data_IF_679867808746
#
_entry.id   IF_679867808746
#
_cell.length_a   1.000
_cell.length_b   1.000
_cell.length_c   1.000
_cell.angle_alpha   90.00
_cell.angle_beta   90.00
_cell.angle_gamma   90.00
#
_symmetry.space_group_name_H-M   'P 1'
#
loop_
_entity.id
_entity.type
_entity.pdbx_description
1 polymer ?
#
# COMPACT_ATOMS: atom_id res chain seq x y z
N UNK A 1 10.13 7.90 1.95
CA UNK A 1 10.55 6.87 3.05
C UNK A 1 10.48 5.49 2.32
N UNK A 2 10.80 5.03 1.98
CA UNK A 2 10.82 3.69 1.18
C UNK A 2 10.61 2.62 2.82
N UNK A 3 10.06 2.27 2.52
CA UNK A 3 9.55 0.82 3.89
C UNK A 3 9.79 -0.83 3.16
N UNK A 4 10.62 -1.21 3.59
CA UNK A 4 10.74 -3.11 3.60
C UNK A 4 9.90 -3.07 4.11
N UNK A 5 9.24 -4.53 3.82
CA UNK A 5 8.33 -5.24 5.16
C UNK A 5 9.03 -6.68 4.58
N UNK A 6 9.17 -7.47 5.33
CA UNK A 6 8.99 -8.88 5.52
C UNK A 6 9.55 -10.20 4.49
N UNK A 7 10.75 -10.67 4.52
CA UNK A 7 11.08 -11.72 3.97
C UNK A 7 11.61 -13.17 4.57
N UNK A 8 10.30 -13.91 4.17
CA UNK A 8 10.25 -15.24 4.48
C UNK A 8 10.75 -15.93 3.58
N UNK A 9 11.62 -16.79 4.04
CA UNK A 9 12.67 -17.36 2.86
C UNK A 9 11.94 -19.01 2.88
N UNK A 10 11.20 -19.41 1.17
CA UNK A 10 11.28 -20.45 0.88
C UNK A 10 11.29 -21.86 1.23
N UNK A 11 10.58 -21.99 2.43
CA UNK A 11 10.04 -23.43 2.83
C UNK A 11 8.31 -23.69 1.79
N UNK A 12 8.62 -25.21 1.24
CA UNK A 12 7.58 -25.35 0.29
C UNK A 12 6.95 -26.42 1.25
N UNK A 13 5.78 -26.55 0.87
CA UNK A 13 4.79 -27.92 1.24
C UNK A 13 5.43 -28.87 0.32
N UNK A 14 4.77 -30.51 0.88
CA UNK A 14 4.42 -31.66 -0.01
C UNK A 14 4.33 -30.96 -1.22
N UNK A 15 3.57 -30.37 -1.17
CA UNK A 15 2.73 -29.85 -2.74
C UNK A 15 3.62 -29.09 -3.39
N UNK A 16 4.92 -28.54 -3.18
CA UNK A 16 5.55 -27.52 -4.47
C UNK A 16 4.65 -26.37 -4.28
N UNK A 17 4.02 -25.60 -3.16
CA UNK A 17 3.93 -24.40 -3.04
C UNK A 17 4.45 -23.88 -2.11
N UNK A 18 4.76 -22.38 -2.43
CA UNK A 18 5.75 -21.32 -1.67
C UNK A 18 4.79 -21.16 -0.45
N UNK A 19 5.38 -21.33 0.85
CA UNK A 19 4.89 -21.27 2.32
C UNK A 19 4.70 -20.05 2.84
N UNK A 20 5.89 -18.60 1.61
CA UNK A 20 6.06 -17.57 2.21
C UNK A 20 6.28 -16.85 0.55
N UNK A 21 5.48 -15.30 1.28
CA UNK A 21 5.75 -14.61 -0.07
C UNK A 21 6.42 -13.39 0.04
N UNK A 22 7.35 -13.18 -0.78
CA UNK A 22 8.29 -11.68 -0.69
C UNK A 22 7.16 -10.61 -0.88
N UNK A 23 7.46 -9.15 -0.09
CA UNK A 23 6.37 -8.15 -0.38
C UNK A 23 7.84 -7.02 -0.71
N UNK A 24 7.59 -6.45 -1.48
CA UNK A 24 8.98 -5.22 -1.72
C UNK A 24 8.02 -3.88 -1.80
N UNK A 25 7.68 -2.63 -1.44
CA UNK A 25 7.32 -1.27 -1.30
C UNK A 25 8.37 -0.18 -1.36
N UNK A 26 8.00 0.58 -2.51
CA UNK A 26 8.34 2.23 -2.61
C UNK A 26 7.47 3.05 -2.56
N UNK A 27 7.88 3.65 -0.96
CA UNK A 27 6.67 5.12 -0.59
C UNK A 27 7.14 6.23 -1.19
N UNK A 28 6.22 7.17 -1.63
CA UNK A 28 7.07 8.47 -2.29
C UNK A 28 6.12 9.67 -1.20
N UNK A 29 6.26 10.45 -0.49
CA UNK A 29 5.21 10.97 0.02
C UNK A 29 5.89 12.82 -0.23
N UNK A 30 4.71 13.78 -0.83
CA UNK A 30 4.92 15.07 -0.74
C UNK A 30 3.95 16.54 -0.48
N UNK A 31 4.17 17.45 0.25
CA UNK A 31 3.18 18.37 0.18
C UNK A 31 2.83 19.44 -1.14
N UNK A 32 1.76 19.31 -1.44
CA UNK A 32 0.89 19.97 -2.69
C UNK A 32 -0.57 20.76 -2.32
N UNK A 33 -0.36 22.34 -2.49
CA UNK A 33 -1.45 22.99 -1.83
C UNK A 33 -1.45 22.97 -0.14
N UNK A 34 -0.84 23.07 0.40
CA UNK A 34 -0.77 22.44 1.97
C UNK A 34 -1.35 21.24 2.25
N UNK A 35 -1.73 20.35 1.10
CA UNK A 35 -2.22 19.01 1.78
C UNK A 35 -1.01 17.75 1.08
N UNK A 36 -0.86 16.93 1.88
CA UNK A 36 0.38 15.85 2.08
C UNK A 36 -0.16 15.02 0.95
N UNK A 37 0.54 14.22 0.05
CA UNK A 37 -0.06 13.25 -0.77
C UNK A 37 0.71 12.22 -0.67
N UNK A 38 0.65 10.80 -0.34
CA UNK A 38 1.43 9.95 -0.68
C UNK A 38 1.15 9.12 -1.58
N UNK A 39 1.91 8.08 -2.38
CA UNK A 39 2.00 7.06 -3.35
C UNK A 39 3.07 6.21 -3.07
N UNK A 40 2.32 4.80 -3.27
CA UNK A 40 3.16 3.24 -2.65
C UNK A 40 2.99 2.98 -3.80
N UNK A 41 3.93 1.97 -4.45
CA UNK A 41 4.16 0.78 -5.37
C UNK A 41 5.06 -0.45 -4.43
N UNK A 42 3.93 -1.67 -4.69
CA UNK A 42 4.35 -2.48 -4.22
C UNK A 42 4.61 -3.53 -4.82
N UNK A 43 5.33 -4.56 -5.01
CA UNK A 43 5.87 -5.86 -5.88
C UNK A 43 6.31 -6.79 -5.16
N UNK A 44 5.50 -7.91 -6.23
CA UNK A 44 6.57 -9.40 -5.77
C UNK A 44 7.49 -9.54 -6.84
N UNK A 45 8.37 -9.74 -6.33
CA UNK A 45 9.77 -9.80 -7.02
C UNK A 45 9.65 -11.91 -7.11
N UNK A 46 9.00 -12.57 -6.89
CA UNK A 46 8.87 -14.23 -7.06
C UNK A 46 7.74 -14.57 -6.72
N UNK A 47 7.56 -16.07 -7.18
CA UNK A 47 6.09 -16.55 -6.70
C UNK A 47 6.28 -16.60 -5.91
N UNK A 48 4.67 -16.74 -5.13
CA UNK A 48 3.94 -17.09 -3.93
C UNK A 48 2.41 -16.25 -3.78
N UNK A 49 2.36 -16.10 -2.99
CA UNK A 49 0.71 -15.63 -2.80
C UNK A 49 0.34 -14.57 -3.45
N UNK A 50 1.24 -13.73 -3.64
CA UNK A 50 1.08 -12.57 -4.24
C UNK A 50 0.39 -12.45 -5.68
N UNK A 51 1.46 -13.40 -6.06
CA UNK A 51 1.19 -13.90 -7.62
C UNK A 51 2.60 -14.96 -8.07
N UNK A 52 2.37 -15.59 -9.29
CA UNK A 52 3.47 -16.02 -9.90
C UNK A 52 4.56 -16.29 -10.18
N UNK A 53 4.51 -15.00 -10.88
CA UNK A 53 5.51 -14.61 -11.41
C UNK A 53 6.21 -12.63 -10.70
N UNK A 54 7.37 -12.11 -11.41
CA UNK A 54 7.32 -10.82 -10.76
C UNK A 54 6.52 -9.75 -11.39
N UNK A 55 5.25 -9.15 -10.25
CA UNK A 55 4.51 -8.31 -10.91
C UNK A 55 4.25 -7.07 -9.86
N UNK A 56 3.42 -6.27 -10.07
CA UNK A 56 3.02 -4.83 -9.58
C UNK A 56 1.96 -5.78 -9.03
N UNK A 57 1.82 -5.46 -7.23
CA UNK A 57 0.63 -6.02 -6.74
C UNK A 57 -0.28 -5.02 -6.10
N UNK A 58 0.37 -3.99 -6.14
CA UNK A 58 -0.19 -2.40 -5.57
C UNK A 58 0.40 -1.48 -6.12
N UNK A 59 -0.74 -0.66 -6.73
CA UNK A 59 -0.33 0.73 -6.53
C UNK A 59 -1.49 1.77 -5.78
N UNK A 60 -1.00 2.80 -4.75
CA UNK A 60 -1.70 3.16 -3.93
C UNK A 60 -1.59 4.75 -3.96
N UNK A 61 -2.62 5.75 -4.28
CA UNK A 61 -2.13 7.30 -4.19
C UNK A 61 -3.12 7.54 -2.86
N UNK A 62 -2.43 8.36 -2.02
CA UNK A 62 -3.49 8.71 -0.57
C UNK A 62 -3.31 9.91 -0.57
N UNK A 63 -4.44 10.88 -0.43
CA UNK A 63 -4.27 12.38 0.30
C UNK A 63 -4.64 12.39 1.71
N UNK A 64 -4.11 13.09 2.44
CA UNK A 64 -4.34 13.07 3.84
C UNK A 64 -4.52 14.78 3.79
N UNK A 65 -5.85 15.72 4.81
CA UNK A 65 -6.45 17.07 5.16
C UNK A 65 -6.73 16.98 6.50
N UNK A 66 -6.15 17.84 7.30
CA UNK A 66 -6.87 18.33 8.44
C UNK A 66 -8.29 19.41 8.60
N UNK A 67 -9.73 18.90 8.86
CA UNK A 67 -10.48 19.36 8.79
C UNK A 67 -10.38 20.10 10.12
N UNK A 68 -10.54 21.78 10.31
CA UNK A 68 -10.69 21.78 11.37
C UNK A 68 -12.43 22.52 11.14
N UNK A 69 -12.77 21.45 12.34
CA UNK A 69 -14.51 21.81 12.57
C UNK A 69 -14.90 23.00 13.97
N UNK A 70 -13.99 22.99 15.09
CA UNK A 70 -13.80 24.48 15.34
C UNK A 70 -12.51 25.01 15.98
N UNK A 71 -12.33 25.84 16.52
CA UNK A 71 -10.94 26.20 16.89
C UNK A 71 -10.31 25.09 17.70
N UNK A 72 -11.00 24.64 18.84
CA UNK A 72 -10.13 23.68 19.38
C UNK A 72 -10.39 21.91 18.76
N UNK A 73 -11.24 21.64 17.91
CA UNK A 73 -11.00 20.59 17.27
C UNK A 73 -10.89 20.22 15.94
N UNK A 74 -10.09 19.38 15.15
CA UNK A 74 -9.41 19.43 13.71
C UNK A 74 -10.07 17.45 14.06
N UNK A 75 -10.38 17.29 12.79
CA UNK A 75 -10.78 15.88 12.30
C UNK A 75 -9.71 15.40 11.38
N UNK A 76 -8.95 14.84 11.36
CA UNK A 76 -7.88 13.97 10.29
C UNK A 76 -8.20 13.08 9.42
N UNK A 77 -8.48 13.49 8.36
CA UNK A 77 -8.87 12.88 7.27
C UNK A 77 -8.09 11.95 6.09
N UNK A 78 -8.31 11.42 5.66
CA UNK A 78 -7.22 10.36 4.22
C UNK A 78 -8.62 9.39 3.56
N UNK A 79 -8.11 10.36 2.27
CA UNK A 79 -8.54 9.46 0.89
C UNK A 79 -7.61 8.60 0.09
N UNK A 80 -8.05 7.81 -0.26
CA UNK A 80 -7.15 6.72 -1.09
C UNK A 80 -7.73 6.06 -2.05
N UNK A 81 -6.93 5.70 -3.11
CA UNK A 81 -7.30 4.69 -4.25
C UNK A 81 -5.88 3.97 -4.23
N UNK A 82 -6.48 2.67 -4.26
CA UNK A 82 -5.50 1.73 -4.64
C UNK A 82 -5.78 0.54 -5.69
N UNK A 83 -4.83 0.32 -6.62
CA UNK A 83 -4.84 -0.62 -7.90
C UNK A 83 -4.26 -1.72 -7.32
N UNK A 84 -4.85 -2.88 -7.48
CA UNK A 84 -3.67 -4.32 -7.74
C UNK A 84 -3.85 -4.71 -9.38
N UNK A 85 -2.93 -4.47 -10.14
CA UNK A 85 -2.97 -4.35 -11.65
C UNK A 85 -2.59 -6.31 -12.27
N UNK A 86 -2.11 -6.56 -10.94
CA UNK A 86 -1.55 -8.71 -11.34
C UNK A 86 -3.50 -8.93 -10.93
N UNK A 87 -4.42 -8.76 -9.86
CA UNK A 87 -5.23 -9.08 -10.07
C UNK A 87 -6.91 -8.17 -10.85
N UNK A 88 -6.11 -7.09 -11.37
CA UNK A 88 -7.30 -6.21 -12.04
C UNK A 88 -8.81 -5.79 -10.92
N UNK A 89 -7.57 -5.26 -9.69
CA UNK A 89 -8.65 -4.58 -8.66
C UNK A 89 -8.77 -3.64 -8.57
N UNK A 90 -9.69 -2.66 -8.15
CA UNK A 90 -9.57 -1.24 -7.85
C UNK A 90 -10.59 -1.00 -6.05
N UNK A 91 -9.70 -0.27 -5.45
CA UNK A 91 -10.10 -0.34 -4.01
C UNK A 91 -10.00 1.46 -3.80
N UNK A 92 -11.21 1.90 -3.21
CA UNK A 92 -11.39 3.29 -2.42
C UNK A 92 -11.14 2.47 -0.97
N UNK A 93 -10.15 4.02 -0.38
CA UNK A 93 -10.34 3.76 1.21
C UNK A 93 -10.53 5.21 1.89
N UNK A 94 -11.49 5.55 2.39
CA UNK A 94 -11.69 6.78 3.73
C UNK A 94 -11.25 6.52 4.92
N UNK A 95 -10.38 7.00 5.40
CA UNK A 95 -10.12 6.67 6.79
C UNK A 95 -10.20 8.37 7.56
N UNK A 96 -10.67 8.45 8.84
CA UNK A 96 -10.93 9.44 9.65
C UNK A 96 -10.07 8.83 11.06
N UNK A 97 -9.33 9.89 11.43
CA UNK A 97 -8.96 9.49 12.45
C UNK A 97 -9.33 10.85 14.00
N UNK A 98 -9.35 10.86 15.39
CA UNK A 98 -9.55 11.42 15.81
C UNK A 98 -8.25 12.00 16.64
#
# INVERSE_FOLDING_TARGET
>A
MASVLFHGQMDWDEDQNPQYSSYIEFGYSRFIGGKKFSWVVGITPYKGFYDDHLNVINVNMSMYDQLNITDKFSLSVCVGITVNPATERLFLTFAVSL
#
